data_IF_305857609442
#
_entry.id   IF_305857609442
#
_cell.length_a   1.000
_cell.length_b   1.000
_cell.length_c   1.000
_cell.angle_alpha   90.00
_cell.angle_beta   90.00
_cell.angle_gamma   90.00
#
_symmetry.space_group_name_H-M   'P 1'
#
loop_
_entity.id
_entity.type
_entity.pdbx_description
1 polymer ?
#
# COMPACT_ATOMS: atom_id res chain seq x y z
N UNK A 1 -2.13 59.49 74.92
CA UNK A 1 -1.70 57.88 75.87
C UNK A 1 -2.55 57.05 74.81
N UNK A 2 -2.22 56.09 73.80
CA UNK A 2 -3.13 55.29 73.33
C UNK A 2 -2.32 54.28 73.07
N UNK A 3 -2.65 52.62 73.49
CA UNK A 3 -2.08 51.43 73.51
C UNK A 3 -1.84 50.44 72.67
N UNK A 4 -1.18 50.12 72.41
CA UNK A 4 0.17 49.11 71.25
C UNK A 4 -0.72 47.76 71.11
N UNK A 5 -1.13 47.13 70.12
CA UNK A 5 -1.33 45.99 69.72
C UNK A 5 -0.45 45.63 68.62
N UNK A 6 0.28 44.44 68.77
CA UNK A 6 1.59 44.28 68.05
C UNK A 6 1.03 42.98 66.48
N UNK A 7 1.49 43.49 65.66
CA UNK A 7 1.05 42.44 64.30
C UNK A 7 1.88 41.45 64.50
N UNK A 8 1.38 40.13 64.38
CA UNK A 8 2.21 38.82 64.48
C UNK A 8 2.52 39.03 63.24
N UNK A 9 3.64 38.21 62.64
CA UNK A 9 4.53 38.23 61.12
C UNK A 9 4.74 36.68 61.22
N UNK A 10 3.89 36.34 59.73
CA UNK A 10 4.15 35.24 59.00
C UNK A 10 4.85 34.93 58.63
N UNK A 11 6.14 34.11 58.62
CA UNK A 11 6.99 33.69 57.41
C UNK A 11 6.42 32.82 56.63
N UNK A 12 6.00 33.53 55.19
CA UNK A 12 5.78 32.21 54.42
C UNK A 12 7.22 31.74 53.33
N UNK A 13 7.41 30.10 53.85
CA UNK A 13 8.35 29.47 53.00
C UNK A 13 8.02 29.27 51.79
N UNK A 14 9.04 30.01 50.95
CA UNK A 14 8.45 30.28 49.20
C UNK A 14 8.94 28.39 48.86
N UNK A 15 9.02 27.21 49.14
CA UNK A 15 9.09 26.27 47.89
C UNK A 15 9.48 26.16 46.56
N UNK A 16 10.40 26.37 46.20
CA UNK A 16 10.59 26.37 44.73
C UNK A 16 10.85 25.04 44.49
N UNK A 17 9.95 24.67 43.77
CA UNK A 17 9.03 23.22 42.82
C UNK A 17 9.83 23.22 41.61
N UNK A 18 11.00 22.75 41.24
CA UNK A 18 11.88 22.51 40.12
C UNK A 18 11.25 21.30 39.35
N UNK A 19 10.02 21.51 38.51
CA UNK A 19 10.03 20.36 37.69
C UNK A 19 10.67 20.34 36.59
N UNK A 20 11.60 19.18 36.36
CA UNK A 20 12.34 18.85 35.57
C UNK A 20 11.47 17.93 34.55
N UNK A 21 11.06 18.90 33.57
CA UNK A 21 10.18 18.37 32.24
C UNK A 21 11.26 17.22 31.33
N UNK A 22 11.29 16.09 31.85
CA UNK A 22 11.75 15.17 30.91
C UNK A 22 11.05 15.01 29.66
N UNK A 23 11.38 15.90 29.00
CA UNK A 23 11.15 15.62 27.19
C UNK A 23 11.43 14.29 26.95
N UNK A 24 9.79 13.64 26.58
CA UNK A 24 10.75 11.91 25.92
C UNK A 24 10.88 12.44 24.75
N UNK A 25 12.07 12.39 24.17
CA UNK A 25 12.65 12.43 23.04
C UNK A 25 11.34 11.22 22.28
N UNK A 26 10.96 11.62 21.74
CA UNK A 26 10.28 10.38 20.68
C UNK A 26 11.49 9.37 19.85
N UNK A 27 11.79 7.93 20.15
CA UNK A 27 12.64 7.47 19.88
C UNK A 27 12.09 7.01 18.29
N UNK A 28 12.89 7.87 17.49
CA UNK A 28 12.72 7.43 15.87
C UNK A 28 12.17 6.23 15.80
N UNK A 29 10.58 5.25 15.75
CA UNK A 29 10.16 4.08 15.54
C UNK A 29 11.33 3.52 14.98
N UNK A 30 11.85 2.32 15.11
CA UNK A 30 12.60 1.90 14.45
C UNK A 30 11.97 1.53 12.43
N UNK A 31 12.80 1.05 11.98
CA UNK A 31 12.43 0.25 10.65
C UNK A 31 12.56 -0.77 10.03
N UNK A 32 11.65 -1.56 9.89
CA UNK A 32 12.27 -2.45 8.87
C UNK A 32 12.74 -2.21 7.58
N UNK A 33 14.14 -2.44 7.20
CA UNK A 33 14.72 -2.11 5.94
C UNK A 33 15.00 -2.61 5.39
N UNK A 34 15.11 -2.98 3.79
CA UNK A 34 15.73 -4.12 3.19
C UNK A 34 16.08 -3.95 1.60
N UNK A 35 16.02 -4.79 1.02
CA UNK A 35 16.82 -5.01 -0.57
C UNK A 35 15.67 -5.84 -1.20
N UNK A 36 15.24 -5.22 -1.94
CA UNK A 36 14.03 -6.15 -3.39
C UNK A 36 15.63 -6.66 -4.72
N UNK A 37 15.70 -7.66 -4.93
CA UNK A 37 16.38 -8.06 -6.33
C UNK A 37 14.92 -8.60 -6.84
N UNK A 38 14.55 -8.13 -8.23
CA UNK A 38 13.56 -8.61 -9.32
C UNK A 38 14.14 -9.36 -10.31
N UNK A 39 14.28 -10.95 -10.79
CA UNK A 39 14.87 -11.42 -11.97
C UNK A 39 13.92 -12.04 -13.03
N UNK A 40 14.26 -12.19 -14.41
CA UNK A 40 13.17 -13.01 -14.69
C UNK A 40 13.54 -14.46 -14.53
N UNK A 41 13.23 -15.72 -15.31
CA UNK A 41 13.15 -16.85 -15.65
C UNK A 41 14.58 -16.93 -16.14
N UNK A 42 15.38 -16.20 -16.50
CA UNK A 42 16.87 -16.13 -17.51
C UNK A 42 17.63 -15.27 -15.70
N UNK A 43 17.18 -15.18 -15.06
CA UNK A 43 18.27 -14.26 -14.10
C UNK A 43 18.10 -13.22 -14.57
N UNK A 44 17.92 -12.66 -14.99
CA UNK A 44 18.33 -10.97 -15.65
C UNK A 44 17.66 -10.08 -14.83
N UNK A 45 18.52 -8.69 -14.35
CA UNK A 45 17.68 -7.90 -13.32
C UNK A 45 16.14 -7.51 -13.84
N UNK A 46 15.25 -7.24 -13.51
CA UNK A 46 14.14 -6.55 -13.57
C UNK A 46 14.17 -5.00 -12.71
N UNK A 47 13.66 -3.89 -13.19
CA UNK A 47 13.37 -2.89 -12.22
C UNK A 47 12.58 -3.11 -11.14
N UNK A 48 12.92 -3.29 -9.71
CA UNK A 48 12.15 -3.67 -8.43
C UNK A 48 10.79 -2.59 -8.28
N UNK A 49 11.06 -1.09 -8.62
CA UNK A 49 10.27 -0.15 -8.04
C UNK A 49 8.98 -0.31 -8.76
N UNK A 50 8.40 -1.56 -9.86
CA UNK A 50 7.36 -1.84 -9.95
C UNK A 50 6.62 -2.26 -8.73
N UNK A 51 7.75 -2.85 -8.05
CA UNK A 51 6.79 -3.78 -6.92
C UNK A 51 6.02 -3.27 -5.47
N UNK A 52 5.38 -3.88 -5.10
CA UNK A 52 5.07 -3.51 -3.47
C UNK A 52 5.53 -4.31 -2.25
N UNK A 53 6.10 -3.80 -1.63
CA UNK A 53 6.73 -4.73 -0.19
C UNK A 53 5.71 -4.76 0.75
N UNK A 54 5.48 -5.65 1.16
CA UNK A 54 4.11 -5.53 2.79
C UNK A 54 4.54 -6.56 3.63
N UNK A 55 3.72 -6.49 4.69
CA UNK A 55 3.56 -7.12 5.92
C UNK A 55 2.12 -7.45 6.02
N UNK A 56 1.99 -8.57 6.62
CA UNK A 56 0.53 -9.17 6.88
C UNK A 56 1.27 -9.87 8.72
N UNK A 57 -0.03 -10.26 8.92
CA UNK A 57 -0.18 -10.90 10.41
C UNK A 57 -1.19 -10.17 11.31
N UNK A 58 -1.25 -8.82 10.74
CA UNK A 58 -2.72 -7.70 12.18
C UNK A 58 -2.92 -6.87 11.35
N UNK A 59 -3.94 -6.42 11.44
CA UNK A 59 -4.74 -5.59 11.13
C UNK A 59 -4.99 -4.06 11.84
N UNK A 60 -5.24 -3.05 10.64
CA UNK A 60 -5.02 -1.61 10.97
C UNK A 60 -6.27 -0.87 10.30
N UNK A 61 -6.71 0.22 10.79
CA UNK A 61 -8.03 0.71 9.79
C UNK A 61 -7.25 1.02 8.79
N UNK A 62 -8.18 1.47 8.21
CA UNK A 62 -7.69 2.21 6.51
C UNK A 62 -7.77 3.93 6.89
N UNK A 63 -7.49 4.37 6.27
CA UNK A 63 -7.34 6.05 6.50
C UNK A 63 -8.43 6.49 5.48
N UNK A 64 -9.34 6.00 4.96
CA UNK A 64 -10.17 6.13 4.55
C UNK A 64 -9.75 7.29 2.92
N UNK A 65 -8.29 6.29 2.55
CA UNK A 65 -7.54 7.09 1.25
C UNK A 65 -8.23 6.64 0.18
N UNK A 66 -8.33 7.78 -0.92
CA UNK A 66 -8.98 7.18 -2.67
C UNK A 66 -7.62 7.19 -3.11
N UNK A 67 -7.01 5.93 -3.62
CA UNK A 67 -6.23 5.87 -4.70
C UNK A 67 -6.72 5.68 -6.10
N UNK A 68 -6.20 6.22 -7.15
CA UNK A 68 -6.08 6.33 -8.27
C UNK A 68 -5.48 5.49 -9.10
N UNK A 69 -6.48 4.80 -10.27
CA UNK A 69 -5.91 3.77 -11.23
C UNK A 69 -6.83 4.23 -12.91
N UNK A 70 -5.76 5.14 -13.63
CA UNK A 70 -6.37 5.76 -14.68
C UNK A 70 -6.21 5.09 -16.23
N UNK A 71 -7.30 5.13 -16.93
CA UNK A 71 -7.34 4.58 -18.26
C UNK A 71 -6.17 5.33 -19.06
N UNK A 72 -5.43 4.93 -19.59
CA UNK A 72 -4.75 5.70 -20.10
C UNK A 72 -3.61 5.62 -21.21
N UNK A 73 -3.97 5.54 -22.03
CA UNK A 73 -2.91 4.96 -23.35
C UNK A 73 -2.88 3.42 -23.79
N UNK A 74 -4.99 3.03 -23.52
CA UNK A 74 -5.17 1.85 -23.50
C UNK A 74 -4.39 0.91 -22.31
N UNK A 75 -4.19 0.92 -20.92
CA UNK A 75 -3.62 1.02 -19.94
C UNK A 75 -4.22 1.21 -18.68
N UNK A 76 -4.27 0.21 -17.84
CA UNK A 76 -4.59 0.84 -16.46
C UNK A 76 -3.25 1.62 -15.85
N UNK A 77 -3.08 2.80 -15.48
CA UNK A 77 -2.17 3.41 -14.68
C UNK A 77 -2.42 4.13 -13.21
N UNK A 78 -1.16 3.63 -12.21
CA UNK A 78 -0.49 2.18 -12.25
C UNK A 78 -1.46 1.26 -12.42
N UNK A 79 -0.29 -0.04 -13.32
CA UNK A 79 -0.89 -1.13 -12.89
C UNK A 79 -1.30 -1.80 -12.06
N UNK A 80 -0.20 -0.99 -10.88
CA UNK A 80 -0.31 -2.26 -9.54
C UNK A 80 -0.57 -0.84 -7.97
N UNK A 81 -1.32 -1.18 -7.55
CA UNK A 81 -1.54 -0.58 -6.23
C UNK A 81 -1.66 -1.29 -5.07
N UNK A 82 -0.86 -0.42 -3.84
CA UNK A 82 -2.04 -1.31 -2.78
C UNK A 82 -2.96 -0.01 -1.79
N UNK A 83 -3.25 -1.04 -1.31
CA UNK A 83 -4.23 0.20 -0.23
C UNK A 83 -4.62 -0.60 1.26
N UNK A 84 -5.34 0.00 2.00
CA UNK A 84 -5.76 -1.09 3.28
C UNK A 84 -7.18 -1.62 3.16
N UNK A 85 -7.76 -1.92 3.48
CA UNK A 85 -8.74 -3.05 3.31
C UNK A 85 -10.16 -1.91 4.57
N UNK A 86 -10.78 -1.15 3.71
CA UNK A 86 -11.69 -0.20 3.71
C UNK A 86 -11.59 1.14 3.14
N UNK A 87 -10.24 1.02 2.11
CA UNK A 87 -10.49 2.14 1.52
C UNK A 87 -10.95 1.70 -0.05
N UNK A 88 -10.87 3.10 -0.65
CA UNK A 88 -11.87 3.31 -2.23
C UNK A 88 -10.69 3.12 -3.70
N UNK A 89 -10.84 3.31 -4.22
CA UNK A 89 -10.21 3.26 -5.95
C UNK A 89 -11.21 4.30 -6.82
N UNK A 90 -9.90 5.37 -7.49
CA UNK A 90 -11.17 5.89 -8.29
C UNK A 90 -10.65 5.45 -10.00
N UNK A 91 -11.27 5.51 -11.00
CA UNK A 91 -11.10 4.79 -12.13
C UNK A 91 -11.32 6.03 -13.04
N UNK A 92 -10.49 7.55 -13.14
CA UNK A 92 -11.01 8.16 -14.43
C UNK A 92 -10.52 7.54 -15.70
N UNK A 93 -11.20 7.69 -16.94
CA UNK A 93 -11.18 7.96 -18.48
C UNK A 93 -10.05 8.81 -18.87
N UNK A 94 -9.21 8.64 -18.97
CA UNK A 94 -8.09 10.08 -19.84
C UNK A 94 -8.30 9.80 -21.15
N UNK A 95 -8.73 8.57 -21.96
CA UNK A 95 -8.61 8.21 -23.45
C UNK A 95 -9.60 8.81 -23.98
N UNK A 96 -9.63 8.91 -25.78
CA UNK A 96 -10.87 9.54 -26.19
C UNK A 96 -11.76 7.90 -26.59
N UNK A 97 -10.83 6.75 -26.31
CA UNK A 97 -11.91 6.05 -26.88
C UNK A 97 -13.21 5.50 -25.09
N UNK A 98 -13.92 4.37 -25.59
CA UNK A 98 -14.59 3.43 -24.29
C UNK A 98 -13.89 2.72 -23.60
N UNK A 99 -13.74 2.64 -22.32
CA UNK A 99 -13.08 1.31 -21.61
C UNK A 99 -13.89 0.99 -20.57
N UNK A 100 -13.84 0.14 -20.16
CA UNK A 100 -14.19 -0.74 -18.87
C UNK A 100 -13.68 -0.87 -17.94
N UNK A 101 -14.20 -1.46 -16.68
CA UNK A 101 -13.41 -1.73 -15.06
C UNK A 101 -14.10 -2.35 -14.92
N UNK A 102 -13.26 -4.17 -14.69
CA UNK A 102 -14.31 -4.78 -14.16
C UNK A 102 -13.44 -6.08 -13.80
N UNK A 103 -14.05 -7.14 -12.50
CA UNK A 103 -13.04 -7.70 -11.86
C UNK A 103 -14.10 -8.82 -11.19
N UNK A 104 -13.27 -10.23 -11.85
CA UNK A 104 -13.71 -11.54 -11.33
C UNK A 104 -12.98 -12.16 -9.80
N UNK A 105 -12.36 -11.46 -9.65
CA UNK A 105 -11.65 -11.75 -8.35
C UNK A 105 -12.67 -12.11 -7.40
N UNK A 106 -12.89 -13.88 -6.65
CA UNK A 106 -13.54 -13.68 -5.66
C UNK A 106 -13.71 -12.92 -4.37
N UNK A 107 -12.79 -12.29 -3.60
CA UNK A 107 -12.45 -11.56 -2.49
C UNK A 107 -13.56 -10.11 -2.96
N UNK A 108 -13.56 -9.52 -4.11
CA UNK A 108 -14.34 -8.23 -4.45
C UNK A 108 -14.59 -8.51 -6.25
N UNK A 109 -15.70 -9.23 -6.91
CA UNK A 109 -16.50 -9.19 -8.08
C UNK A 109 -16.62 -7.70 -8.10
N UNK A 110 -16.68 -7.40 -9.47
CA UNK A 110 -17.39 -5.63 -10.04
C UNK A 110 -17.69 -5.94 -11.74
N UNK A 111 -18.08 -5.10 -12.14
CA UNK A 111 -18.32 -4.33 -12.88
C UNK A 111 -18.79 -3.15 -13.37
N UNK A 112 -17.88 -2.12 -13.54
CA UNK A 112 -18.33 -0.65 -13.66
C UNK A 112 -19.00 -0.34 -14.82
N UNK A 113 -19.27 -0.72 -16.02
CA UNK A 113 -19.78 -1.06 -17.24
C UNK A 113 -18.76 0.14 -18.08
N UNK A 114 -19.04 0.06 -19.03
CA UNK A 114 -18.48 1.46 -20.02
C UNK A 114 -18.43 2.46 -19.93
N UNK A 115 -17.44 3.55 -20.18
CA UNK A 115 -17.47 5.10 -19.98
C UNK A 115 -16.75 5.78 -20.87
N UNK A 116 -17.30 6.89 -20.97
CA UNK A 116 -16.31 7.59 -22.09
C UNK A 116 -15.40 8.59 -21.22
N UNK A 117 -14.53 9.21 -22.51
CA UNK A 117 -13.07 10.15 -21.59
C UNK A 117 -13.77 11.40 -20.52
N UNK A 118 -12.86 11.46 -19.72
CA UNK A 118 -13.43 12.53 -18.56
C UNK A 118 -14.27 11.98 -17.32
N UNK A 119 -15.17 11.06 -17.81
CA UNK A 119 -15.80 10.58 -16.68
C UNK A 119 -14.75 9.34 -15.89
N UNK A 120 -15.55 9.18 -14.60
CA UNK A 120 -14.67 8.28 -13.26
C UNK A 120 -15.66 7.93 -12.74
N UNK A 121 -15.10 6.22 -12.01
CA UNK A 121 -16.29 5.84 -11.52
C UNK A 121 -15.22 5.36 -9.89
N UNK A 122 -15.84 5.46 -8.86
CA UNK A 122 -15.34 4.81 -8.14
C UNK A 122 -15.54 3.53 -7.44
N UNK A 123 -15.08 2.85 -6.96
CA UNK A 123 -15.10 1.38 -5.79
C UNK A 123 -14.21 1.02 -4.65
N UNK A 124 -15.50 0.60 -3.20
CA UNK A 124 -14.46 0.71 -2.34
C UNK A 124 -14.15 -1.15 -2.35
N UNK A 125 -13.16 -0.75 -1.07
CA UNK A 125 -12.37 -2.55 -1.04
C UNK A 125 -12.62 -2.58 0.17
N UNK A 126 -13.88 -3.21 0.83
CA UNK A 126 -13.77 -3.38 2.85
C UNK A 126 -12.81 -4.83 3.31
N UNK A 127 -12.45 -5.63 2.18
CA UNK A 127 -12.41 -7.12 2.65
C UNK A 127 -10.50 -7.15 2.04
N UNK A 128 -9.74 -7.53 2.84
CA UNK A 128 -8.35 -7.46 2.59
C UNK A 128 -8.19 -8.85 0.96
N UNK A 129 -6.99 -8.48 0.57
CA UNK A 129 -6.99 -9.91 -0.77
C UNK A 129 -6.51 -8.91 -1.91
N UNK A 130 -6.52 -9.98 -2.89
CA UNK A 130 -5.63 -9.51 -4.01
C UNK A 130 -7.06 -9.28 -5.39
N UNK A 131 -7.09 -8.38 -6.08
CA UNK A 131 -8.12 -7.73 -6.79
C UNK A 131 -7.60 -7.54 -8.15
N UNK A 132 -7.88 -8.46 -9.30
CA UNK A 132 -7.38 -7.99 -10.59
C UNK A 132 -8.34 -7.71 -11.55
N UNK A 133 -8.21 -6.21 -12.00
CA UNK A 133 -8.73 -5.74 -13.01
C UNK A 133 -8.84 -5.48 -14.00
N UNK A 134 -9.67 -5.42 -15.16
CA UNK A 134 -9.36 -6.22 -16.53
C UNK A 134 -10.47 -4.69 -17.30
N UNK A 135 -9.94 -4.81 -18.59
CA UNK A 135 -10.62 -3.88 -19.41
C UNK A 135 -11.72 -4.77 -20.52
N UNK A 136 -13.32 -5.48 -20.17
CA UNK A 136 -14.03 -5.80 -21.61
C UNK A 136 -13.87 -5.83 -23.06
N UNK A 137 -12.91 -4.22 -23.13
CA UNK A 137 -12.87 -4.14 -24.79
C UNK A 137 -11.80 -4.32 -25.05
N UNK A 138 -10.21 -3.96 -24.14
CA UNK A 138 -9.04 -4.11 -24.58
C UNK A 138 -7.73 -5.43 -23.68
N UNK A 139 -8.05 -6.31 -24.44
CA UNK A 139 -6.99 -7.38 -23.74
C UNK A 139 -6.06 -7.20 -23.32
N UNK A 140 -5.08 -6.15 -23.62
CA UNK A 140 -3.93 -5.62 -23.22
C UNK A 140 -4.13 -4.82 -21.55
N UNK A 141 -5.24 -4.42 -21.49
CA UNK A 141 -5.64 -4.03 -20.21
C UNK A 141 -6.06 -4.51 -18.62
N UNK A 142 -4.63 -4.73 -17.87
CA UNK A 142 -4.99 -5.62 -16.81
C UNK A 142 -4.11 -4.47 -15.70
N UNK A 143 -4.78 -4.50 -14.57
CA UNK A 143 -4.27 -4.01 -13.22
C UNK A 143 -4.61 -5.05 -11.86
N UNK A 144 -3.96 -5.07 -10.57
CA UNK A 144 -3.49 -5.45 -9.48
C UNK A 144 -3.99 -4.46 -8.57
N UNK A 145 -4.99 -4.74 -7.40
CA UNK A 145 -5.59 -3.84 -6.40
C UNK A 145 -4.73 -4.97 -5.35
N UNK A 146 -4.03 -4.56 -4.27
CA UNK A 146 -3.53 -5.12 -3.16
C UNK A 146 -4.24 -4.55 -1.90
N UNK A 147 -5.25 -5.31 -1.75
CA UNK A 147 -6.13 -4.97 -0.70
C UNK A 147 -5.33 -5.45 0.90
N UNK A 148 -4.80 -4.68 1.65
CA UNK A 148 -3.82 -5.49 2.46
C UNK A 148 -4.38 -5.36 4.32
N UNK A 149 -4.68 -5.96 4.95
CA UNK A 149 -4.97 -5.76 6.27
C UNK A 149 -4.44 -4.49 7.18
N UNK A 150 -3.41 -3.91 6.33
CA UNK A 150 -3.14 -2.94 7.35
C UNK A 150 -2.31 -2.19 6.43
N UNK A 151 -1.41 -0.84 6.89
CA UNK A 151 -0.94 0.02 6.23
C UNK A 151 0.58 -0.14 6.35
N UNK A 152 1.05 -1.31 6.49
CA UNK A 152 2.42 -2.15 6.17
C UNK A 152 3.22 -2.09 4.79
N UNK A 153 2.96 -1.39 4.10
CA UNK A 153 3.49 -1.28 2.56
C UNK A 153 3.87 -0.43 2.46
N UNK A 154 5.08 -0.48 1.53
CA UNK A 154 5.85 0.25 0.70
C UNK A 154 6.50 -0.01 -0.84
N UNK A 155 6.91 0.94 -1.67
CA UNK A 155 7.69 0.63 -2.95
C UNK A 155 9.23 0.51 -2.61
N UNK A 156 10.10 -0.29 -3.40
CA UNK A 156 11.46 -0.18 -3.04
C UNK A 156 12.04 0.62 -4.48
N UNK A 157 12.81 1.40 -3.94
CA UNK A 157 13.66 2.08 -5.36
C UNK A 157 14.04 1.81 -6.60
N UNK A 158 14.21 1.80 -7.26
CA UNK A 158 15.42 1.52 -8.43
C UNK A 158 16.84 0.23 -8.34
N UNK A 159 17.18 0.92 -7.02
CA UNK A 159 18.45 -0.04 -6.95
C UNK A 159 17.91 -1.35 -5.72
N UNK A 160 16.10 -1.40 -5.60
CA UNK A 160 15.65 -2.44 -4.88
C UNK A 160 15.60 -1.84 -3.60
N UNK A 161 16.42 -0.70 -2.73
CA UNK A 161 15.99 -0.23 -1.46
C UNK A 161 14.58 -0.18 -0.90
N UNK A 162 14.15 -0.39 0.20
CA UNK A 162 13.27 -0.17 0.65
C UNK A 162 12.74 -0.07 2.35
N UNK A 163 11.79 0.82 2.47
CA UNK A 163 12.11 1.41 4.21
C UNK A 163 10.26 1.15 4.58
N UNK A 164 9.89 0.21 5.64
CA UNK A 164 8.81 0.24 5.82
C UNK A 164 8.86 0.84 7.42
N UNK A 165 8.40 1.83 7.73
CA UNK A 165 8.07 2.48 9.12
C UNK A 165 7.16 1.76 10.22
N UNK A 166 7.18 1.53 11.44
CA UNK A 166 6.56 1.54 12.24
C UNK A 166 6.29 0.18 12.24
N UNK A 167 6.63 -1.00 12.06
CA UNK A 167 6.35 -2.52 12.31
C UNK A 167 6.62 -2.79 13.74
N UNK A 168 5.56 -3.15 14.29
CA UNK A 168 5.76 -3.66 15.93
C UNK A 168 6.97 -5.10 15.97
N UNK A 169 7.41 -4.65 17.39
CA UNK A 169 8.30 -5.56 17.53
C UNK A 169 7.77 -6.94 17.51
N UNK A 170 8.72 -7.95 17.30
CA UNK A 170 7.95 -9.76 17.01
C UNK A 170 8.42 -10.07 15.99
N UNK A 171 8.04 -11.53 15.44
CA UNK A 171 8.17 -12.37 14.49
C UNK A 171 7.39 -12.08 13.11
N UNK A 172 8.09 -11.96 12.12
CA UNK A 172 6.95 -10.91 10.86
C UNK A 172 7.20 -11.84 9.43
N UNK A 173 6.25 -11.79 8.90
CA UNK A 173 6.49 -12.73 7.06
C UNK A 173 6.04 -11.51 6.53
N UNK A 174 7.64 -10.74 5.91
CA UNK A 174 7.26 -9.97 4.81
C UNK A 174 7.32 -10.69 3.15
N UNK A 175 6.33 -9.85 2.50
CA UNK A 175 6.27 -10.15 1.34
C UNK A 175 6.69 -9.14 0.03
N UNK A 176 6.86 -9.53 -1.24
CA UNK A 176 6.62 -8.88 -2.51
C UNK A 176 5.95 -9.33 -3.47
N UNK A 177 5.52 -8.32 -4.40
CA UNK A 177 4.89 -8.93 -5.34
C UNK A 177 5.02 -7.55 -6.28
N UNK A 178 4.71 -8.17 -7.63
CA UNK A 178 4.59 -7.22 -8.88
C UNK A 178 3.67 -8.35 -9.96
N UNK A 179 2.83 -7.83 -10.81
CA UNK A 179 1.60 -8.37 -11.50
C UNK A 179 2.47 -9.27 -12.34
N UNK A 180 3.65 -9.24 -12.73
CA UNK A 180 4.24 -10.35 -13.85
C UNK A 180 5.29 -11.99 -12.38
N UNK A 181 5.05 -11.22 -10.93
CA UNK A 181 5.70 -12.14 -10.13
C UNK A 181 4.82 -13.59 -10.78
N UNK A 182 6.18 -14.95 -10.71
CA UNK A 182 5.37 -16.27 -10.68
C UNK A 182 4.32 -16.65 -9.09
N UNK A 183 5.43 -16.22 -8.55
CA UNK A 183 4.75 -16.01 -7.19
C UNK A 183 5.24 -14.72 -5.93
N UNK A 184 4.67 -14.46 -4.83
CA UNK A 184 5.04 -13.69 -3.92
C UNK A 184 6.42 -14.43 -3.54
N UNK A 185 7.07 -13.40 -3.60
CA UNK A 185 8.53 -13.40 -2.61
C UNK A 185 8.49 -13.35 -1.25
N UNK A 186 8.44 -14.27 -0.12
CA UNK A 186 8.46 -13.78 1.39
C UNK A 186 9.75 -14.29 1.58
N UNK A 187 9.94 -13.74 3.32
CA UNK A 187 10.78 -13.78 4.21
C UNK A 187 10.32 -13.24 5.52
N UNK A 188 10.89 -14.08 6.66
CA UNK A 188 10.48 -13.90 7.88
C UNK A 188 11.78 -13.30 8.14
N UNK A 189 10.97 -12.38 9.21
CA UNK A 189 12.10 -11.24 9.96
C UNK A 189 11.72 -11.46 11.57
N UNK A 190 12.77 -10.90 12.51
CA UNK A 190 12.40 -10.39 13.73
C UNK A 190 12.90 -9.18 13.81
N UNK A 191 11.82 -8.05 14.02
CA UNK A 191 11.92 -7.31 14.38
C UNK A 191 12.03 -7.08 16.13
N UNK A 192 13.13 -6.13 16.13
CA UNK A 192 13.67 -5.56 17.64
C UNK A 192 12.95 -4.97 18.34
N UNK A 193 12.94 -4.92 19.80
CA UNK A 193 12.42 -4.08 20.65
C UNK A 193 12.55 -2.73 20.28
N UNK A 194 13.15 -2.12 19.72
CA UNK A 194 13.70 -0.59 19.23
C UNK A 194 12.92 -0.47 17.57
N UNK A 195 12.13 -1.70 16.75
CA UNK A 195 11.25 -1.85 16.30
C UNK A 195 12.38 -1.80 14.51
N UNK A 196 13.38 -1.77 14.62
CA UNK A 196 14.50 -1.93 13.50
C UNK A 196 14.59 -3.81 13.28
N UNK A 197 14.73 -3.94 12.05
CA UNK A 197 15.19 -5.10 11.48
C UNK A 197 15.31 -5.00 9.88
N UNK A 198 16.41 -5.70 9.26
CA UNK A 198 16.74 -5.74 7.82
C UNK A 198 16.62 -7.31 7.50
N UNK A 199 15.69 -7.04 5.83
CA UNK A 199 15.49 -8.06 5.12
C UNK A 199 16.09 -8.47 3.36
N UNK A 200 16.01 -8.96 3.00
CA UNK A 200 16.20 -9.73 1.63
C UNK A 200 15.36 -10.69 1.12
N UNK A 201 14.64 -9.96 -0.06
CA UNK A 201 13.69 -10.56 -0.46
C UNK A 201 14.14 -10.94 -2.49
N UNK A 202 13.97 -11.95 -2.54
CA UNK A 202 14.39 -12.25 -4.16
C UNK A 202 12.70 -12.51 -4.64
N UNK A 203 12.71 -11.76 -5.86
CA UNK A 203 11.24 -12.01 -6.56
C UNK A 203 11.38 -12.32 -7.66
N UNK A 204 11.00 -13.53 -8.67
CA UNK A 204 11.05 -14.04 -9.82
C UNK A 204 10.01 -13.59 -10.69
N UNK A 205 9.87 -12.87 -11.87
CA UNK A 205 8.82 -12.43 -12.52
C UNK A 205 9.26 -13.39 -14.28
N UNK A 206 7.60 -14.01 -14.59
CA UNK A 206 7.41 -14.82 -16.07
C UNK A 206 6.65 -13.41 -16.70
N UNK A 207 6.32 -14.46 -17.70
CA UNK A 207 5.51 -13.42 -18.67
C UNK A 207 3.75 -13.35 -17.59
N UNK A 208 2.94 -12.11 -17.94
CA UNK A 208 2.20 -11.84 -17.54
C UNK A 208 1.11 -12.60 -18.26
N UNK A 209 0.31 -13.76 -17.40
CA UNK A 209 -1.13 -14.38 -18.14
C UNK A 209 -1.71 -13.72 -18.89
N UNK A 210 -2.40 -13.81 -20.18
CA UNK A 210 -3.12 -13.14 -20.76
C UNK A 210 -4.90 -13.48 -19.83
N UNK A 211 -5.84 -12.23 -20.37
CA UNK A 211 -6.95 -12.45 -19.62
C UNK A 211 -8.45 -12.61 -20.23
N UNK A 212 -9.48 -12.94 -20.29
CA UNK A 212 -10.33 -13.27 -20.35
C UNK A 212 -11.42 -12.29 -20.35
N UNK A 213 -12.28 -12.33 -21.21
CA UNK A 213 -13.23 -10.31 -21.80
C UNK A 213 -14.75 -11.23 -19.93
N UNK A 214 -15.40 -10.77 -19.78
CA UNK A 214 -16.21 -10.34 -18.62
C UNK A 214 -17.36 -11.16 -18.78
N UNK A 215 -17.22 -11.94 -19.48
CA UNK A 215 -18.10 -13.68 -19.45
C UNK A 215 -17.15 -14.96 -19.65
N UNK A 216 -16.16 -14.93 -19.39
CA UNK A 216 -15.24 -15.61 -19.29
C UNK A 216 -14.84 -15.90 -20.82
N UNK A 217 -14.79 -15.38 -21.81
CA UNK A 217 -14.64 -15.61 -23.06
C UNK A 217 -12.84 -15.19 -23.67
N UNK A 218 -12.34 -16.13 -24.46
CA UNK A 218 -11.31 -15.36 -25.13
C UNK A 218 -12.41 -13.95 -25.90
N UNK A 219 -11.65 -12.82 -26.17
CA UNK A 219 -11.73 -11.79 -26.69
C UNK A 219 -11.83 -11.58 -28.64
N UNK A 220 -12.91 -11.52 -29.21
CA UNK A 220 -13.16 -11.81 -30.32
C UNK A 220 -12.58 -11.00 -31.46
N UNK A 221 -11.21 -11.26 -32.26
CA UNK A 221 -10.73 -10.08 -32.82
C UNK A 221 -10.32 -9.10 -32.31
N UNK A 222 -8.60 -9.32 -31.94
CA UNK A 222 -8.43 -8.02 -30.88
C UNK A 222 -7.83 -6.76 -31.79
N UNK A 223 -7.48 -7.26 -33.51
CA UNK A 223 -7.89 -5.79 -34.42
C UNK A 223 -8.94 -4.99 -34.72
N UNK A 224 -9.82 -5.14 -34.11
CA UNK A 224 -11.19 -3.90 -33.83
C UNK A 224 -10.82 -3.75 -32.58
N UNK A 225 -10.05 -3.80 -31.78
CA UNK A 225 -10.44 -2.84 -30.62
C UNK A 225 -8.08 -1.83 -30.66
N UNK A 226 -7.64 -1.82 -31.90
CA UNK A 226 -6.42 -1.14 -32.07
C UNK A 226 -6.59 0.42 -32.04
#
# INVERSE_FOLDING_TARGET
>A
MGPTGKARRLLAVAGLVLTTALGASAAAAGALTGTLTVRDGAGRSVDPSAAVVYLVGFTEPATGSVVTIEQRGRRFVPDLVAITAGDDVDFPNRDSILHNVFSTSSVRPFDLGSYKRGQSKRKGFPTAGVVDVYCNIHPEMAATILVLPNRRFTRPDRAGRFNLPGVPPGRWTVFAYVRAAVRPASAVVEVGADGSAAVTLVLTVGAEPPHVNKFGERYRDPARYR
#
